data_IF_481273225669
#
_entry.id   IF_481273225669
#
_cell.length_a   1.000
_cell.length_b   1.000
_cell.length_c   1.000
_cell.angle_alpha   90.00
_cell.angle_beta   90.00
_cell.angle_gamma   90.00
#
_symmetry.space_group_name_H-M   'P 1'
#
loop_
_entity.id
_entity.type
_entity.pdbx_description
1 polymer ?
#
# COMPACT_ATOMS: atom_id res chain seq x y z
N UNK A 1 -10.28 -8.94 54.14
CA UNK A 1 -10.01 -9.79 52.94
C UNK A 1 -9.53 -9.22 51.70
N UNK A 2 -8.32 -9.05 51.63
CA UNK A 2 -7.97 -7.98 50.49
C UNK A 2 -7.43 -9.04 49.97
N UNK A 3 -8.19 -8.91 48.05
CA UNK A 3 -7.25 -10.13 47.50
C UNK A 3 -6.39 -9.45 46.69
N UNK A 4 -4.86 -10.04 46.74
CA UNK A 4 -3.90 -9.64 46.29
C UNK A 4 -3.75 -9.83 44.59
N UNK A 5 -3.16 -8.48 44.09
CA UNK A 5 -3.42 -8.59 42.41
C UNK A 5 -1.67 -9.28 42.26
N UNK A 6 -2.40 -10.77 41.49
CA UNK A 6 -0.45 -10.90 41.00
C UNK A 6 -0.06 -10.14 39.91
N UNK A 7 1.21 -9.84 40.10
CA UNK A 7 2.33 -9.60 39.48
C UNK A 7 2.54 -10.23 38.60
N UNK A 8 1.88 -9.91 37.09
CA UNK A 8 2.46 -11.43 35.86
C UNK A 8 3.65 -10.31 35.11
N UNK A 9 4.71 -11.13 35.80
CA UNK A 9 6.08 -11.08 35.25
C UNK A 9 5.81 -10.84 33.13
N UNK A 10 6.51 -9.75 32.85
CA UNK A 10 6.48 -9.62 31.32
C UNK A 10 7.36 -11.24 30.78
N UNK A 11 6.53 -11.64 30.07
CA UNK A 11 6.95 -12.79 29.01
C UNK A 11 8.17 -12.48 28.18
N UNK A 12 9.36 -12.98 27.86
CA UNK A 12 9.83 -12.98 27.42
C UNK A 12 9.54 -12.51 25.66
N UNK A 13 9.79 -11.51 25.16
CA UNK A 13 9.25 -11.10 23.45
C UNK A 13 10.07 -11.59 22.90
N UNK A 14 11.78 -11.25 23.28
CA UNK A 14 12.16 -11.45 21.13
C UNK A 14 13.40 -12.22 21.73
N UNK A 15 13.67 -13.91 21.78
CA UNK A 15 14.83 -14.77 21.83
C UNK A 15 14.41 -15.34 20.79
N UNK A 16 13.23 -15.41 19.83
CA UNK A 16 12.85 -16.04 18.73
C UNK A 16 13.50 -15.20 17.65
N UNK A 17 13.51 -14.26 17.16
CA UNK A 17 13.84 -13.30 16.69
C UNK A 17 15.21 -13.77 15.89
N UNK A 18 16.36 -14.20 16.98
CA UNK A 18 17.65 -13.74 17.37
C UNK A 18 18.11 -15.69 16.75
N UNK A 19 17.21 -16.24 17.37
CA UNK A 19 17.37 -18.17 16.23
C UNK A 19 16.83 -18.34 15.69
N UNK A 20 16.69 -17.33 14.10
CA UNK A 20 16.23 -17.78 13.26
C UNK A 20 14.94 -18.00 12.27
N UNK A 21 13.97 -18.76 14.04
CA UNK A 21 12.59 -19.83 13.78
C UNK A 21 11.29 -18.37 13.40
N UNK A 22 12.11 -17.05 13.13
CA UNK A 22 10.98 -16.25 12.71
C UNK A 22 11.27 -15.67 11.35
N UNK A 23 11.67 -16.80 10.43
CA UNK A 23 11.62 -16.91 9.19
C UNK A 23 11.66 -18.22 8.61
N UNK A 24 11.44 -18.47 7.47
CA UNK A 24 11.34 -19.62 6.47
C UNK A 24 12.57 -20.58 5.98
N UNK A 25 12.52 -21.64 5.75
CA UNK A 25 13.66 -22.25 4.84
C UNK A 25 14.44 -21.48 3.84
N UNK A 26 13.34 -20.54 3.65
CA UNK A 26 13.92 -19.32 2.15
C UNK A 26 13.89 -18.45 2.61
N UNK A 27 14.90 -17.97 4.06
CA UNK A 27 14.83 -16.78 4.26
C UNK A 27 13.48 -15.45 4.57
N UNK A 28 12.60 -15.78 4.40
CA UNK A 28 11.44 -14.61 4.45
C UNK A 28 10.83 -15.08 5.79
N UNK A 29 10.32 -13.86 6.78
CA UNK A 29 9.89 -14.20 7.35
C UNK A 29 7.97 -14.55 7.96
N UNK A 30 8.13 -14.70 9.24
CA UNK A 30 6.57 -15.84 9.00
C UNK A 30 5.86 -14.88 10.16
N UNK A 31 4.28 -14.69 9.77
CA UNK A 31 3.65 -13.58 9.98
C UNK A 31 3.71 -13.41 11.67
N UNK A 32 3.40 -14.99 11.94
CA UNK A 32 3.45 -15.59 13.33
C UNK A 32 4.22 -15.30 14.60
N UNK A 33 5.60 -14.36 14.42
CA UNK A 33 6.13 -13.78 15.55
C UNK A 33 5.81 -12.49 15.69
N UNK A 34 5.08 -11.93 14.43
CA UNK A 34 5.01 -10.53 14.62
C UNK A 34 3.71 -9.81 14.75
N UNK A 35 2.84 -10.26 15.78
CA UNK A 35 1.38 -10.95 15.92
C UNK A 35 0.88 -9.50 17.28
N UNK A 36 1.02 -8.12 16.71
CA UNK A 36 0.31 -6.91 17.65
C UNK A 36 -1.54 -6.78 16.77
N UNK A 37 -2.00 -6.69 17.89
CA UNK A 37 -3.70 -6.32 18.07
C UNK A 37 -4.00 -5.07 16.45
N UNK A 38 -4.90 -5.93 16.10
CA UNK A 38 -5.25 -5.23 14.71
C UNK A 38 -5.87 -3.83 15.02
N UNK A 39 -6.29 -3.80 15.93
CA UNK A 39 -6.84 -2.08 16.29
C UNK A 39 -6.13 -1.39 17.01
N UNK A 40 -5.01 -0.66 16.38
CA UNK A 40 -4.18 0.19 16.97
C UNK A 40 -5.33 1.59 16.92
N UNK A 41 -4.75 2.73 18.36
CA UNK A 41 -6.31 3.54 18.46
C UNK A 41 -4.94 4.73 17.19
N UNK A 42 -5.35 4.85 16.09
CA UNK A 42 -4.85 5.91 15.41
C UNK A 42 -4.61 7.26 16.14
N UNK A 43 -5.25 7.82 16.67
CA UNK A 43 -5.11 8.71 17.68
C UNK A 43 -4.39 8.58 18.94
N UNK A 44 -3.91 8.04 19.24
CA UNK A 44 -2.72 7.57 20.53
C UNK A 44 -1.15 7.83 19.68
N UNK A 45 -0.67 8.91 20.53
CA UNK A 45 0.50 9.02 20.02
C UNK A 45 1.37 8.02 20.97
N UNK A 46 1.66 7.76 20.59
CA UNK A 46 3.61 6.08 20.43
C UNK A 46 4.53 7.14 19.27
N UNK A 47 5.30 8.06 20.13
CA UNK A 47 6.94 8.33 19.08
C UNK A 47 6.85 7.80 17.50
N UNK A 48 5.77 8.28 16.95
CA UNK A 48 6.08 8.40 15.17
C UNK A 48 7.08 9.74 14.91
N UNK A 49 8.25 9.75 13.87
CA UNK A 49 8.75 11.02 13.99
C UNK A 49 8.31 11.16 12.65
N UNK A 50 7.63 12.84 12.39
CA UNK A 50 7.76 12.92 11.19
C UNK A 50 8.74 13.89 10.49
N UNK A 51 9.05 13.91 8.88
CA UNK A 51 9.40 15.38 8.32
C UNK A 51 9.39 16.37 8.93
N UNK A 52 9.94 17.25 9.06
CA UNK A 52 9.77 18.78 9.29
C UNK A 52 8.65 19.12 7.69
N UNK A 53 9.34 18.76 6.59
CA UNK A 53 8.54 18.90 5.30
C UNK A 53 8.93 18.05 4.01
N UNK A 54 8.08 17.72 3.30
CA UNK A 54 8.70 16.78 2.49
C UNK A 54 10.09 17.09 2.13
N UNK A 55 10.89 18.04 1.82
CA UNK A 55 12.10 18.08 1.23
C UNK A 55 12.85 17.80 2.39
N UNK A 56 12.43 17.21 4.09
CA UNK A 56 13.40 16.91 4.88
C UNK A 56 13.78 15.13 4.91
N UNK A 57 12.77 14.72 4.18
CA UNK A 57 12.25 12.84 4.18
C UNK A 57 13.83 12.33 3.64
N UNK A 58 14.24 11.47 4.44
CA UNK A 58 15.38 10.54 4.01
C UNK A 58 14.39 9.29 3.19
N UNK A 59 14.58 9.51 1.84
CA UNK A 59 13.70 8.33 1.11
C UNK A 59 15.19 7.11 0.86
N UNK A 60 16.30 7.44 1.40
CA UNK A 60 17.26 6.37 0.68
C UNK A 60 17.26 5.24 1.72
N UNK A 61 17.08 5.41 3.28
CA UNK A 61 16.82 3.92 3.66
C UNK A 61 15.48 2.99 3.45
N UNK A 62 14.78 3.49 2.54
CA UNK A 62 13.31 2.92 1.78
C UNK A 62 13.86 2.80 0.57
N UNK A 63 14.78 3.46 -0.51
CA UNK A 63 14.93 3.53 -2.07
C UNK A 63 15.91 3.19 -2.02
N UNK A 64 17.27 2.39 -1.76
CA UNK A 64 18.35 3.04 -1.84
C UNK A 64 19.03 3.10 -3.07
N UNK A 65 18.49 1.74 -3.84
CA UNK A 65 18.61 1.95 -5.63
C UNK A 65 18.15 3.24 -6.01
N UNK A 66 17.29 3.76 -5.55
CA UNK A 66 16.86 5.67 -6.27
C UNK A 66 17.16 6.92 -5.16
N UNK A 67 18.20 6.40 -4.34
CA UNK A 67 18.22 7.91 -3.38
C UNK A 67 19.79 7.97 -2.46
N UNK A 68 20.32 9.23 -2.66
CA UNK A 68 21.50 8.78 -1.84
C UNK A 68 21.27 9.22 -0.53
N UNK A 69 22.16 8.65 0.58
CA UNK A 69 22.05 9.35 1.97
C UNK A 69 21.85 10.57 2.06
N UNK A 70 21.48 11.14 2.76
CA UNK A 70 21.77 12.69 3.23
C UNK A 70 23.19 13.24 3.78
N UNK A 71 23.71 13.94 3.47
CA UNK A 71 25.07 14.86 3.86
C UNK A 71 24.81 15.29 4.80
N UNK A 72 23.86 16.20 5.88
CA UNK A 72 24.20 16.17 6.92
C UNK A 72 22.66 15.55 7.76
N UNK A 73 22.33 15.85 9.11
CA UNK A 73 21.25 15.32 9.82
C UNK A 73 19.98 16.09 9.84
N UNK A 74 19.04 15.85 9.75
CA UNK A 74 17.84 16.82 9.05
C UNK A 74 17.52 17.34 7.47
N UNK A 75 18.51 16.97 6.86
CA UNK A 75 18.55 17.28 5.41
C UNK A 75 17.57 15.75 4.97
N UNK A 76 16.73 16.06 3.59
CA UNK A 76 16.45 14.95 2.90
C UNK A 76 17.47 14.30 2.12
N UNK A 77 17.22 13.16 1.71
CA UNK A 77 17.82 12.62 0.75
C UNK A 77 17.78 12.76 -1.14
N UNK A 78 19.08 13.23 -1.44
CA UNK A 78 19.18 13.36 -2.72
C UNK A 78 18.47 12.35 -3.92
N UNK A 79 17.63 12.89 -4.60
CA UNK A 79 16.82 11.74 -5.72
C UNK A 79 17.68 11.61 -7.08
N UNK A 80 17.93 10.22 -7.25
CA UNK A 80 18.71 9.90 -8.57
C UNK A 80 17.39 9.64 -9.70
N UNK A 81 17.37 10.41 -10.67
CA UNK A 81 17.00 10.43 -11.95
C UNK A 81 15.38 11.49 -11.19
N UNK A 82 15.49 12.09 -10.74
CA UNK A 82 14.33 12.79 -10.33
C UNK A 82 12.76 11.89 -9.64
N UNK A 83 13.23 10.40 -9.47
CA UNK A 83 12.29 9.91 -9.00
C UNK A 83 11.63 10.00 -7.60
N UNK A 84 10.43 9.77 -7.20
CA UNK A 84 9.50 10.42 -6.26
C UNK A 84 8.56 9.46 -5.88
N UNK A 85 8.05 8.97 -4.68
CA UNK A 85 6.97 8.34 -4.82
C UNK A 85 6.05 8.55 -5.02
N UNK A 86 5.00 7.89 -5.78
CA UNK A 86 3.73 8.14 -6.78
C UNK A 86 2.42 7.02 -6.15
N UNK A 87 3.13 5.88 -5.48
CA UNK A 87 1.84 5.01 -5.30
C UNK A 87 2.25 5.03 -3.64
N UNK A 88 0.71 5.34 -2.79
CA UNK A 88 0.47 5.30 -1.46
C UNK A 88 -0.72 4.22 -0.86
N UNK A 89 -0.09 2.87 -0.10
CA UNK A 89 -0.89 2.09 0.41
C UNK A 89 -1.44 2.23 2.24
N UNK A 90 -2.31 2.69 1.81
CA UNK A 90 -2.87 3.58 3.17
C UNK A 90 -3.29 2.34 3.87
N UNK A 91 -2.60 2.23 5.56
CA UNK A 91 -3.34 1.01 6.13
C UNK A 91 -2.56 -0.17 5.62
N UNK A 92 -1.59 -0.14 4.89
CA UNK A 92 -0.94 -1.55 3.75
C UNK A 92 -1.17 -3.18 4.33
N UNK A 93 -1.12 -2.74 5.78
CA UNK A 93 -1.58 -4.17 6.44
C UNK A 93 0.07 -4.89 6.40
N UNK A 94 0.03 -6.08 5.95
CA UNK A 94 1.04 -6.72 5.54
C UNK A 94 1.55 -6.84 4.22
N UNK A 95 1.13 -5.63 3.24
CA UNK A 95 2.06 -5.11 2.24
C UNK A 95 1.88 -5.78 0.82
N UNK A 96 0.46 -6.89 0.92
CA UNK A 96 0.53 -7.47 0.23
C UNK A 96 0.05 -6.57 -1.25
N UNK A 97 -0.95 -5.92 -1.38
CA UNK A 97 -1.07 -4.93 -2.63
C UNK A 97 0.25 -4.25 -3.03
N UNK A 98 1.22 -3.35 -2.62
CA UNK A 98 2.24 -2.77 -3.00
C UNK A 98 3.55 -3.88 -3.27
N UNK A 99 3.72 -5.00 -2.52
CA UNK A 99 4.53 -6.33 -3.14
C UNK A 99 3.67 -6.46 -4.16
N UNK A 100 2.82 -6.95 -4.53
CA UNK A 100 2.26 -7.64 -5.91
C UNK A 100 2.53 -6.58 -7.13
N UNK A 101 2.56 -5.18 -7.14
CA UNK A 101 2.35 -4.62 -7.77
C UNK A 101 4.15 -3.97 -8.25
N UNK A 102 4.51 -4.23 -7.51
CA UNK A 102 6.52 -4.04 -7.33
C UNK A 102 6.96 -4.38 -8.88
N UNK A 103 6.51 -5.80 -8.67
CA UNK A 103 7.35 -6.57 -10.20
C UNK A 103 6.49 -5.57 -11.72
N UNK A 104 4.95 -4.96 -11.44
CA UNK A 104 4.49 -4.27 -12.74
C UNK A 104 4.99 -3.25 -13.40
N UNK A 105 5.12 -2.45 -12.03
CA UNK A 105 5.89 -0.92 -12.16
C UNK A 105 7.41 -0.67 -11.64
N UNK A 106 8.47 -1.15 -12.47
CA UNK A 106 9.79 -1.40 -12.01
C UNK A 106 9.93 0.16 -11.62
N UNK A 107 9.24 1.03 -12.53
CA UNK A 107 9.96 2.61 -12.37
C UNK A 107 9.34 3.33 -11.36
N UNK A 108 8.09 2.80 -10.97
CA UNK A 108 7.17 3.36 -9.62
C UNK A 108 7.69 3.11 -8.64
N UNK A 109 7.81 4.37 -7.82
CA UNK A 109 7.88 4.04 -6.27
C UNK A 109 6.80 3.76 -5.86
N UNK A 110 6.63 2.81 -4.51
CA UNK A 110 5.48 2.81 -4.24
C UNK A 110 6.02 2.57 -2.53
N UNK A 111 5.02 3.11 -1.39
CA UNK A 111 4.89 3.39 -0.25
C UNK A 111 3.95 2.40 0.56
N UNK A 112 4.04 1.30 1.38
CA UNK A 112 2.85 1.53 2.30
C UNK A 112 2.89 1.90 3.93
N UNK A 113 1.97 2.80 3.86
CA UNK A 113 1.84 3.16 5.54
C UNK A 113 1.00 2.11 6.39
N UNK A 114 2.01 2.00 7.18
CA UNK A 114 0.46 0.80 8.77
C UNK A 114 1.55 2.04 9.92
N UNK A 115 0.54 1.62 11.17
CA UNK A 115 0.79 2.32 11.79
C UNK A 115 1.08 1.20 13.07
N UNK A 116 1.04 0.20 12.97
CA UNK A 116 1.42 -1.25 13.64
C UNK A 116 2.58 -1.42 13.78
N UNK A 117 4.01 -1.27 14.69
CA UNK A 117 5.15 -1.54 14.74
C UNK A 117 5.32 -3.12 14.12
N UNK A 118 4.70 -4.10 15.20
CA UNK A 118 5.14 -5.26 14.45
C UNK A 118 4.82 -5.29 12.97
N UNK A 119 3.61 -5.01 12.29
CA UNK A 119 3.47 -5.03 10.71
C UNK A 119 4.29 -4.25 9.92
N UNK A 120 4.77 -3.58 10.31
CA UNK A 120 5.50 -2.60 9.94
C UNK A 120 7.02 -3.40 9.55
N UNK A 121 7.08 -3.65 10.78
CA UNK A 121 8.48 -4.82 10.85
C UNK A 121 8.45 -6.08 10.03
N UNK A 122 7.52 -6.94 10.08
CA UNK A 122 6.95 -7.75 9.17
C UNK A 122 7.73 -7.50 7.60
N UNK A 123 7.11 -6.46 7.37
CA UNK A 123 6.94 -5.88 5.91
C UNK A 123 8.00 -5.36 5.46
N UNK A 124 8.94 -4.91 6.27
CA UNK A 124 10.15 -4.23 5.94
C UNK A 124 11.49 -5.12 5.83
N UNK A 125 11.35 -6.46 6.75
CA UNK A 125 11.71 -7.81 6.73
C UNK A 125 11.32 -8.20 5.63
N UNK A 126 10.31 -8.22 4.92
CA UNK A 126 10.20 -9.08 4.24
C UNK A 126 10.14 -8.63 2.79
N UNK A 127 10.44 -7.36 2.32
CA UNK A 127 10.97 -6.49 1.31
C UNK A 127 12.29 -6.43 1.00
N UNK A 128 13.02 -6.79 2.59
CA UNK A 128 14.85 -6.92 2.55
C UNK A 128 15.03 -8.24 2.05
N UNK A 129 14.18 -9.37 2.28
CA UNK A 129 14.74 -11.00 2.21
C UNK A 129 13.80 -10.70 0.39
N UNK A 130 13.22 -10.29 -0.56
CA UNK A 130 12.85 -10.54 -1.65
C UNK A 130 13.83 -9.39 -2.24
N UNK A 131 14.24 -8.20 -2.13
CA UNK A 131 15.67 -7.84 -2.20
C UNK A 131 16.77 -8.26 -2.41
N UNK A 132 17.34 -9.10 -1.30
CA UNK A 132 18.13 -9.61 -1.46
C UNK A 132 18.21 -10.94 -2.14
N UNK A 133 17.25 -11.00 -2.66
CA UNK A 133 17.49 -12.31 -4.05
C UNK A 133 16.67 -12.23 -5.22
N UNK A 134 17.07 -11.32 -5.90
CA UNK A 134 16.51 -10.99 -7.22
C UNK A 134 16.09 -11.78 -7.76
N UNK A 135 14.75 -12.02 -8.52
CA UNK A 135 13.64 -12.89 -9.04
C UNK A 135 13.07 -13.78 -8.49
N UNK A 136 13.11 -14.04 -6.86
CA UNK A 136 12.25 -14.43 -6.38
C UNK A 136 10.77 -13.55 -6.06
N UNK A 137 10.31 -14.55 -6.26
CA UNK A 137 8.55 -14.16 -6.35
C UNK A 137 7.88 -13.94 -4.40
N UNK A 138 7.36 -13.44 -4.31
CA UNK A 138 6.65 -13.29 -3.47
C UNK A 138 5.89 -14.55 -2.94
N UNK A 139 6.12 -15.53 -1.88
CA UNK A 139 5.74 -16.82 -1.92
C UNK A 139 4.06 -16.40 -1.18
N UNK A 140 3.22 -15.69 -1.06
CA UNK A 140 1.96 -15.15 -0.89
C UNK A 140 1.19 -15.31 -2.26
N UNK A 141 1.91 -14.52 -2.95
CA UNK A 141 1.67 -14.63 -4.90
C UNK A 141 2.77 -15.55 -5.67
N UNK A 142 3.37 -16.68 -5.08
CA UNK A 142 3.85 -17.82 -6.28
C UNK A 142 3.17 -18.16 -7.40
N UNK A 143 1.78 -18.28 -6.98
CA UNK A 143 0.93 -18.85 -8.72
C UNK A 143 0.51 -17.96 -9.31
N UNK A 144 0.94 -16.72 -9.23
CA UNK A 144 1.08 -15.89 -10.56
C UNK A 144 2.21 -15.29 -11.33
N UNK A 145 3.44 -16.27 -11.22
CA UNK A 145 4.51 -16.29 -11.47
C UNK A 145 4.97 -17.21 -12.34
N UNK A 146 4.09 -18.56 -11.90
CA UNK A 146 4.39 -20.02 -12.25
C UNK A 146 3.41 -20.02 -13.66
N UNK A 147 2.51 -18.57 -13.67
CA UNK A 147 1.72 -19.05 -15.14
C UNK A 147 2.93 -18.54 -16.87
N UNK A 148 3.74 -19.23 -16.71
CA UNK A 148 5.21 -19.38 -17.66
C UNK A 148 5.54 -20.49 -18.57
N UNK A 149 4.91 -21.33 -17.93
CA UNK A 149 5.01 -23.03 -18.02
C UNK A 149 3.54 -23.87 -17.80
N UNK A 150 2.45 -23.52 -18.91
CA UNK A 150 1.53 -25.07 -18.66
C UNK A 150 1.34 -25.75 -20.04
N UNK A 151 1.68 -26.76 -19.98
CA UNK A 151 0.82 -27.75 -21.38
C UNK A 151 -0.13 -26.96 -21.66
N UNK A 152 -0.38 -27.00 -22.57
CA UNK A 152 -1.69 -26.87 -24.06
C UNK A 152 -2.57 -27.95 -23.92
N UNK A 153 -3.96 -27.32 -22.68
CA UNK A 153 -4.97 -28.39 -22.33
C UNK A 153 -6.08 -27.90 -21.14
N UNK A 154 -4.90 -26.94 -20.24
CA UNK A 154 -5.54 -27.26 -18.91
C UNK A 154 -6.85 -25.64 -18.67
N UNK A 155 -7.81 -26.11 -18.26
CA UNK A 155 -8.67 -25.04 -18.39
C UNK A 155 -8.50 -23.96 -17.70
N UNK A 156 -9.09 -22.69 -17.74
CA UNK A 156 -8.79 -21.03 -17.71
C UNK A 156 -8.56 -20.91 -15.99
N UNK A 157 -7.70 -21.14 -15.74
CA UNK A 157 -7.14 -20.17 -14.60
C UNK A 157 -6.65 -18.90 -14.71
N UNK A 158 -6.89 -18.90 -13.25
CA UNK A 158 -6.24 -16.57 -13.56
C UNK A 158 -4.98 -16.38 -14.06
N UNK A 159 -5.40 -15.70 -15.08
CA UNK A 159 -4.42 -15.02 -15.49
C UNK A 159 -3.09 -14.85 -15.16
N UNK A 160 -1.79 -15.43 -14.98
CA UNK A 160 -0.85 -14.64 -13.96
C UNK A 160 -0.25 -13.64 -14.57
N UNK A 161 0.62 -12.69 -14.00
CA UNK A 161 1.28 -11.49 -14.62
C UNK A 161 1.95 -11.92 -15.85
N UNK A 162 1.90 -11.23 -16.91
CA UNK A 162 2.60 -11.28 -18.68
C UNK A 162 4.10 -11.47 -18.09
N UNK A 163 3.99 -12.10 -19.03
CA UNK A 163 6.06 -11.79 -19.19
C UNK A 163 6.32 -10.40 -19.29
N UNK A 164 6.01 -9.79 -20.44
CA UNK A 164 5.54 -8.65 -21.33
C UNK A 164 5.57 -7.58 -19.94
N UNK A 165 5.52 -7.49 -18.96
CA UNK A 165 4.91 -7.08 -17.33
C UNK A 165 6.11 -7.10 -16.88
N UNK A 166 6.67 -7.70 -17.09
CA UNK A 166 8.24 -8.13 -16.40
C UNK A 166 9.51 -7.90 -16.84
N UNK A 167 10.28 -6.92 -15.82
CA UNK A 167 11.63 -6.84 -16.19
C UNK A 167 12.21 -7.56 -17.15
N UNK A 168 13.37 -7.91 -17.90
CA UNK A 168 14.13 -8.85 -18.68
C UNK A 168 15.28 -9.67 -17.73
N UNK A 169 15.88 -8.87 -17.08
CA UNK A 169 16.98 -9.10 -16.14
C UNK A 169 16.42 -9.64 -14.62
N UNK A 170 15.64 -10.21 -14.17
CA UNK A 170 14.94 -10.39 -12.96
C UNK A 170 14.31 -9.00 -11.99
N UNK A 171 13.43 -9.27 -11.14
CA UNK A 171 13.07 -7.98 -9.91
C UNK A 171 13.68 -8.04 -8.97
N UNK A 172 14.06 -6.68 -8.54
CA UNK A 172 15.03 -6.52 -6.94
C UNK A 172 14.31 -6.05 -5.87
N UNK A 173 12.82 -5.58 -6.15
CA UNK A 173 11.51 -5.05 -5.02
C UNK A 173 12.81 -3.91 -4.58
N UNK A 174 13.15 -2.79 -5.28
CA UNK A 174 13.96 -1.95 -5.22
C UNK A 174 13.02 -0.46 -4.94
N UNK A 175 11.62 -0.95 -5.80
CA UNK A 175 10.77 0.23 -5.46
C UNK A 175 9.80 0.22 -5.29
N UNK A 176 9.44 -0.70 -3.58
CA UNK A 176 8.62 -0.78 -2.54
C UNK A 176 9.04 -0.69 -1.05
N UNK A 177 8.54 -0.26 -0.73
CA UNK A 177 8.83 -0.06 0.61
C UNK A 177 7.54 0.21 1.57
N UNK A 178 7.89 0.31 2.86
CA UNK A 178 6.71 0.20 4.25
C UNK A 178 7.36 1.64 5.08
N UNK A 179 6.75 2.01 5.61
CA UNK A 179 6.57 3.29 6.64
C UNK A 179 6.17 3.38 7.50
N UNK A 180 6.39 3.45 9.00
CA UNK A 180 5.66 3.42 10.07
C UNK A 180 5.06 4.42 10.43
N UNK A 181 4.24 4.88 10.06
CA UNK A 181 3.04 6.12 10.20
C UNK A 181 1.55 6.34 10.23
N UNK A 182 0.91 7.52 10.66
CA UNK A 182 -0.47 7.33 10.70
C UNK A 182 -0.90 8.06 9.99
N UNK A 183 -1.52 7.65 8.88
CA UNK A 183 -1.63 8.32 7.88
C UNK A 183 -2.54 9.24 7.93
N UNK A 184 -3.65 9.42 9.27
CA UNK A 184 -4.82 10.29 9.53
C UNK A 184 -3.91 11.78 9.94
N UNK A 185 -2.68 11.31 10.12
CA UNK A 185 -1.75 12.79 10.65
C UNK A 185 -0.73 13.13 9.70
N UNK A 186 -0.81 14.10 9.26
CA UNK A 186 0.81 14.98 8.48
C UNK A 186 1.38 14.16 7.12
N UNK A 187 0.27 13.50 6.50
CA UNK A 187 0.43 13.44 5.20
C UNK A 187 1.01 13.93 4.34
N UNK A 188 0.69 15.52 3.90
CA UNK A 188 1.78 16.53 3.84
C UNK A 188 3.23 17.12 4.31
N UNK A 189 3.33 15.98 5.00
CA UNK A 189 5.25 16.30 5.66
C UNK A 189 5.82 15.29 4.69
N UNK A 190 5.38 14.21 4.81
CA UNK A 190 5.91 13.49 3.33
C UNK A 190 5.85 13.59 2.33
N UNK A 191 4.66 13.64 1.27
CA UNK A 191 4.91 14.11 0.14
C UNK A 191 4.49 15.64 -0.50
N UNK A 192 5.13 16.08 -1.31
CA UNK A 192 4.98 17.51 -2.04
C UNK A 192 3.54 17.36 -2.19
N UNK A 193 2.85 18.41 -3.06
CA UNK A 193 1.67 18.95 -3.47
C UNK A 193 2.03 17.98 -5.18
N UNK A 194 0.55 17.20 -5.19
CA UNK A 194 0.52 16.47 -6.25
C UNK A 194 1.61 15.30 -6.52
N UNK A 195 2.26 15.46 -5.77
CA UNK A 195 3.54 14.23 -6.04
C UNK A 195 2.95 12.35 -6.34
N UNK A 196 2.06 12.26 -5.61
CA UNK A 196 1.15 11.15 -5.76
C UNK A 196 0.19 10.90 -6.76
N UNK A 197 -0.04 9.99 -7.25
CA UNK A 197 -0.73 9.36 -8.87
C UNK A 197 -1.50 8.46 -8.19
N UNK A 198 -0.91 7.08 -7.36
CA UNK A 198 -2.43 6.42 -6.67
C UNK A 198 -2.33 6.65 -5.20
N UNK A 199 -3.33 6.42 -4.73
CA UNK A 199 -3.68 6.44 -3.00
C UNK A 199 -4.98 5.03 -2.90
N UNK A 200 -4.39 4.02 -2.15
CA UNK A 200 -5.10 3.03 -2.02
C UNK A 200 -5.48 2.97 -0.25
N UNK A 201 -6.94 2.68 -0.16
CA UNK A 201 -7.48 2.27 1.18
C UNK A 201 -8.08 1.39 1.14
N UNK A 202 -7.70 0.31 1.47
CA UNK A 202 -8.25 -1.08 1.28
C UNK A 202 -8.59 -1.98 2.81
N UNK A 203 -9.55 -1.97 2.82
CA UNK A 203 -10.65 -2.57 3.78
C UNK A 203 -9.96 -1.80 4.72
N UNK A 204 -10.67 -0.75 5.29
CA UNK A 204 -10.41 0.38 6.44
C UNK A 204 -11.15 -0.21 7.75
N UNK A 205 -11.01 0.00 8.66
CA UNK A 205 -11.43 -0.40 9.87
C UNK A 205 -12.62 0.38 9.86
N UNK A 206 -13.72 -0.14 9.83
CA UNK A 206 -14.60 0.75 9.93
C UNK A 206 -15.40 1.26 11.20
N UNK A 207 -14.80 0.97 11.87
CA UNK A 207 -15.02 1.98 13.52
C UNK A 207 -16.78 1.82 14.14
N UNK A 208 -17.51 0.59 13.97
CA UNK A 208 -19.05 0.25 14.16
C UNK A 208 -19.43 1.33 15.03
N UNK A 209 -19.40 2.15 15.97
CA UNK A 209 -19.32 2.40 17.16
C UNK A 209 -19.33 3.87 16.62
N UNK A 210 -20.64 4.51 16.90
CA UNK A 210 -20.69 6.28 16.44
C UNK A 210 -19.83 7.21 16.76
N UNK A 211 -19.35 7.11 18.48
CA UNK A 211 -18.34 7.65 19.44
C UNK A 211 -17.12 7.62 18.63
N UNK A 212 -16.69 6.64 17.57
CA UNK A 212 -15.51 6.12 17.06
C UNK A 212 -15.34 6.49 15.32
N UNK A 213 -16.38 6.52 14.99
CA UNK A 213 -16.29 7.59 13.17
C UNK A 213 -15.29 8.23 13.01
N UNK A 214 -15.28 9.41 13.77
CA UNK A 214 -13.70 10.48 13.78
C UNK A 214 -12.54 9.52 13.63
N UNK A 215 -12.30 8.46 13.86
CA UNK A 215 -11.30 7.60 13.60
C UNK A 215 -11.37 6.99 11.93
N UNK A 216 -12.22 7.15 11.69
CA UNK A 216 -12.14 6.62 9.78
C UNK A 216 -11.48 7.14 9.36
N UNK A 217 -10.94 6.86 8.24
CA UNK A 217 -9.58 7.41 7.41
C UNK A 217 -10.38 8.28 6.31
N UNK A 218 -11.44 8.18 6.02
CA UNK A 218 -12.60 8.85 5.04
C UNK A 218 -13.02 9.80 5.65
N UNK A 219 -13.06 11.11 5.96
CA UNK A 219 -13.42 12.43 6.69
C UNK A 219 -13.25 13.74 5.76
N UNK A 220 -13.73 14.83 5.82
CA UNK A 220 -13.46 15.96 5.20
C UNK A 220 -12.19 16.54 5.32
N UNK A 221 -11.95 16.78 6.17
CA UNK A 221 -10.20 16.91 6.89
C UNK A 221 -9.44 16.26 5.87
N UNK A 222 -9.42 15.19 6.13
CA UNK A 222 -8.19 13.81 5.31
C UNK A 222 -8.83 14.18 3.85
N UNK A 223 -9.82 13.83 3.09
CA UNK A 223 -9.82 14.51 1.69
C UNK A 223 -9.08 15.87 1.06
N UNK A 224 -8.91 16.68 2.04
CA UNK A 224 -8.57 17.70 1.48
C UNK A 224 -6.73 17.87 1.61
N UNK A 225 -6.83 16.80 2.51
CA UNK A 225 -4.81 16.39 2.77
C UNK A 225 -4.72 15.41 1.53
N UNK A 226 -5.46 14.09 1.10
CA UNK A 226 -5.47 13.28 0.06
C UNK A 226 -5.26 14.49 -1.15
N UNK A 227 -6.50 14.85 -1.04
CA UNK A 227 -6.36 16.23 -2.94
C UNK A 227 -5.19 17.16 -3.00
N UNK A 228 -4.35 17.37 -1.42
CA UNK A 228 -2.95 18.06 -1.66
C UNK A 228 -2.27 17.31 -2.27
N UNK A 229 -2.00 15.87 -1.87
CA UNK A 229 -0.51 15.32 -2.27
C UNK A 229 -0.97 14.60 -3.80
N UNK A 230 -2.47 14.50 -4.30
CA UNK A 230 -2.99 13.73 -5.15
C UNK A 230 -2.99 14.87 -6.24
N UNK A 231 -2.17 14.26 -7.55
CA UNK A 231 -1.78 15.43 -8.57
C UNK A 231 -3.23 14.92 -9.43
N UNK A 232 -3.92 16.32 -9.68
CA UNK A 232 -4.79 16.32 -11.20
C UNK A 232 -4.64 15.15 -11.99
N UNK A 233 -5.52 14.06 -11.90
CA UNK A 233 -6.08 13.26 -12.72
C UNK A 233 -5.76 11.53 -11.93
N UNK A 234 -4.82 11.99 -11.36
CA UNK A 234 -4.54 10.69 -10.09
C UNK A 234 -5.91 10.09 -9.30
N UNK A 235 -5.29 8.86 -9.33
CA UNK A 235 -6.44 7.85 -8.67
C UNK A 235 -6.74 7.69 -7.63
N UNK A 236 -7.82 7.43 -6.36
CA UNK A 236 -8.34 6.91 -5.16
C UNK A 236 -8.64 5.89 -5.31
N UNK A 237 -8.21 4.85 -4.62
CA UNK A 237 -9.07 3.52 -4.62
C UNK A 237 -9.23 3.33 -3.77
N UNK A 238 -11.22 2.82 -3.48
CA UNK A 238 -11.56 2.52 -2.19
C UNK A 238 -12.10 1.00 -2.34
N UNK A 239 -11.70 -0.09 -1.00
CA UNK A 239 -12.36 -1.10 -1.02
C UNK A 239 -12.86 -1.84 0.62
N UNK A 240 -13.88 -2.53 0.53
CA UNK A 240 -14.57 -2.87 1.70
C UNK A 240 -15.50 -3.64 2.07
N UNK A 241 -15.75 -4.90 2.86
CA UNK A 241 -16.64 -5.82 3.14
C UNK A 241 -18.00 -5.71 4.23
N UNK A 242 -17.54 -4.07 4.31
CA UNK A 242 -19.02 -3.66 5.15
C UNK A 242 -19.77 -2.71 4.52
N UNK A 243 -20.60 -2.95 4.25
CA UNK A 243 -21.83 -1.81 3.22
C UNK A 243 -21.92 -0.35 3.96
N UNK A 244 -21.68 0.10 5.33
CA UNK A 244 -21.99 0.91 5.86
C UNK A 244 -21.30 1.91 5.72
N UNK A 245 -19.95 1.50 5.76
CA UNK A 245 -18.16 2.01 5.38
C UNK A 245 -18.30 2.24 4.39
N UNK A 246 -18.90 1.50 2.75
CA UNK A 246 -18.64 2.15 2.09
C UNK A 246 -19.32 3.19 1.35
N UNK A 247 -20.68 3.39 1.73
CA UNK A 247 -21.85 4.34 1.95
C UNK A 247 -21.15 5.73 2.50
N UNK A 248 -20.42 5.71 3.98
CA UNK A 248 -20.18 6.60 4.58
C UNK A 248 -18.63 7.25 3.60
N UNK A 249 -17.67 6.56 3.17
CA UNK A 249 -16.78 6.79 2.13
C UNK A 249 -17.35 7.48 0.45
N UNK A 250 -18.00 6.74 0.22
CA UNK A 250 -18.96 7.21 -0.93
C UNK A 250 -19.34 8.61 -0.65
N UNK A 251 -20.41 8.68 0.11
CA UNK A 251 -20.55 10.12 0.04
C UNK A 251 -19.86 10.99 0.96
N UNK A 252 -19.04 10.92 1.70
CA UNK A 252 -17.55 11.84 1.50
C UNK A 252 -16.99 12.00 0.45
N UNK A 253 -16.87 11.51 -0.41
CA UNK A 253 -15.89 11.60 -1.66
C UNK A 253 -17.01 12.24 -1.90
N UNK A 254 -18.04 11.92 -2.34
CA UNK A 254 -18.90 12.45 -3.55
C UNK A 254 -19.59 14.25 -3.31
N UNK A 255 -19.01 14.33 -2.02
CA UNK A 255 -19.85 15.26 -1.25
C UNK A 255 -18.46 16.68 -1.56
N UNK A 256 -17.00 15.99 -1.75
CA UNK A 256 -16.00 16.70 -1.60
C UNK A 256 -15.27 17.51 -3.09
N UNK A 257 -15.46 18.50 -3.03
CA UNK A 257 -15.34 19.21 -4.69
C UNK A 257 -14.00 18.67 -5.07
N UNK A 258 -12.75 18.10 -5.16
CA UNK A 258 -11.52 17.58 -6.08
C UNK A 258 -11.97 16.06 -6.57
N UNK A 259 -13.24 15.78 -6.17
CA UNK A 259 -13.14 14.25 -6.69
C UNK A 259 -13.95 13.93 -7.18
N UNK A 260 -13.84 12.66 -8.17
CA UNK A 260 -15.11 12.37 -9.10
C UNK A 260 -15.47 11.20 -9.12
N UNK A 261 -16.19 10.46 -9.25
CA UNK A 261 -16.63 8.96 -8.90
C UNK A 261 -16.11 8.32 -10.45
N UNK A 262 -15.77 7.55 -10.90
CA UNK A 262 -15.50 6.40 -12.17
C UNK A 262 -16.46 5.56 -12.20
N UNK A 263 -17.26 5.84 -13.21
CA UNK A 263 -18.24 4.87 -13.78
C UNK A 263 -17.36 3.15 -14.02
N UNK A 264 -18.05 1.95 -14.64
CA UNK A 264 -17.47 1.04 -14.61
C UNK A 264 -16.76 1.20 -15.92
N UNK A 265 -17.79 1.40 -16.93
CA UNK A 265 -16.79 2.06 -18.48
C UNK A 265 -15.62 2.97 -17.75
N UNK A 266 -15.51 3.87 -17.28
CA UNK A 266 -14.62 4.65 -16.91
C UNK A 266 -13.46 3.82 -16.99
N UNK A 267 -13.15 3.09 -15.37
CA UNK A 267 -12.55 2.27 -15.03
C UNK A 267 -11.76 0.77 -15.99
N UNK A 268 -12.67 0.54 -16.88
CA UNK A 268 -12.51 -0.31 -17.87
C UNK A 268 -11.18 0.13 -19.09
N UNK A 269 -11.64 1.10 -19.05
CA UNK A 269 -10.94 2.45 -20.25
C UNK A 269 -9.91 3.30 -19.62
N UNK A 270 -9.71 2.94 -18.25
CA UNK A 270 -7.77 3.08 -17.81
C UNK A 270 -7.15 2.93 -18.51
N UNK A 271 -5.95 3.42 -19.13
CA UNK A 271 -4.66 3.43 -19.77
C UNK A 271 -5.18 3.47 -21.09
N UNK A 272 -6.28 3.81 -22.00
CA UNK A 272 -6.49 4.26 -23.36
C UNK A 272 -6.16 5.52 -23.23
N UNK A 273 -6.70 6.26 -22.57
CA UNK A 273 -6.38 7.73 -22.94
C UNK A 273 -5.49 8.86 -22.16
N UNK A 274 -4.32 8.82 -23.28
CA UNK A 274 -3.58 9.95 -22.65
C UNK A 274 -4.15 11.03 -21.76
N UNK A 275 -4.53 10.46 -20.33
CA UNK A 275 -5.18 11.93 -19.94
C UNK A 275 -4.74 13.15 -20.49
N UNK A 276 -6.21 13.94 -20.88
CA UNK A 276 -6.27 15.10 -20.84
C UNK A 276 -4.90 15.62 -19.60
N UNK A 277 -4.08 16.34 -20.10
CA UNK A 277 -3.08 17.36 -19.23
C UNK A 277 -2.39 16.65 -18.28
N UNK A 278 -1.62 15.23 -18.59
CA UNK A 278 -1.20 14.52 -17.68
C UNK A 278 0.52 14.19 -18.69
N UNK A 279 1.50 15.00 -18.65
CA UNK A 279 2.77 14.49 -19.35
C UNK A 279 3.11 13.60 -18.55
N UNK A 280 3.77 12.49 -19.42
CA UNK A 280 4.32 11.40 -19.29
C UNK A 280 3.67 10.15 -18.45
N UNK A 281 2.47 9.94 -18.96
CA UNK A 281 1.31 8.87 -18.70
C UNK A 281 1.42 8.13 -20.00
N UNK A 282 2.14 6.61 -20.25
CA UNK A 282 2.09 5.82 -21.01
C UNK A 282 1.09 5.13 -21.66
N UNK A 283 0.49 5.79 -22.56
CA UNK A 283 -0.66 5.29 -23.46
C UNK A 283 -0.62 4.24 -24.25
N UNK A 284 -1.89 3.26 -23.97
CA UNK A 284 -1.66 1.50 -24.97
C UNK A 284 -1.50 0.64 -24.03
N UNK A 285 -1.63 -0.39 -24.98
CA UNK A 285 -2.03 -2.02 -24.50
C UNK A 285 -1.60 -2.45 -23.24
N UNK A 286 0.09 -1.65 -23.03
CA UNK A 286 0.50 -2.22 -21.62
C UNK A 286 0.22 -1.66 -20.62
N UNK A 287 -0.41 -0.19 -20.95
CA UNK A 287 -0.55 0.90 -19.61
C UNK A 287 -2.21 0.24 -19.03
N UNK A 288 -3.12 0.19 -20.51
CA UNK A 288 -4.53 -0.82 -20.12
C UNK A 288 -4.04 -2.32 -18.80
N UNK A 289 -2.74 -3.13 -19.15
CA UNK A 289 -3.15 -4.53 -18.76
C UNK A 289 -2.32 -3.81 -17.27
N UNK A 290 -1.51 -2.64 -17.14
CA UNK A 290 -1.05 -2.09 -15.61
C UNK A 290 -2.23 -1.96 -15.15
N UNK A 291 -3.27 -0.82 -15.32
CA UNK A 291 -4.28 -0.82 -14.89
C UNK A 291 -5.36 -1.28 -14.40
N UNK A 292 -5.60 -2.48 -15.36
CA UNK A 292 -5.96 -4.33 -14.68
C UNK A 292 -5.05 -4.94 -13.76
N UNK A 293 -4.37 -4.84 -14.20
CA UNK A 293 -3.29 -5.43 -12.51
C UNK A 293 -3.71 -4.99 -11.56
N UNK A 294 -3.77 -3.39 -11.58
CA UNK A 294 -3.81 -2.78 -10.22
C UNK A 294 -5.33 -3.10 -9.50
N UNK A 295 -6.46 -3.11 -10.44
CA UNK A 295 -7.99 -3.61 -10.42
C UNK A 295 -7.71 -4.90 -9.26
N UNK A 296 -7.11 -6.18 -10.26
CA UNK A 296 -7.04 -7.27 -9.63
C UNK A 296 -6.43 -7.46 -8.31
N UNK A 297 -5.32 -6.41 -7.75
CA UNK A 297 -4.80 -6.35 -6.59
C UNK A 297 -5.08 -5.47 -5.49
N UNK A 298 -5.91 -4.78 -5.69
CA UNK A 298 -7.29 -4.55 -5.12
C UNK A 298 -7.88 -4.57 -4.38
N UNK A 299 -8.36 -6.28 -5.49
CA UNK A 299 -9.43 -6.97 -4.96
C UNK A 299 -9.12 -8.12 -4.16
N UNK A 300 -7.86 -8.30 -4.30
CA UNK A 300 -7.48 -9.60 -4.22
C UNK A 300 -6.13 -10.30 -3.12
N UNK A 301 -5.46 -9.08 -3.78
CA UNK A 301 -3.42 -9.03 -3.15
C UNK A 301 -3.88 -8.84 -1.74
N UNK A 302 -4.76 -7.85 -1.08
CA UNK A 302 -4.18 -7.84 0.65
C UNK A 302 -4.97 -9.19 1.09
N UNK A 303 -4.41 -9.67 2.88
CA UNK A 303 -4.72 -10.88 3.41
C UNK A 303 -6.51 -10.72 3.99
N UNK A 304 -6.58 -9.66 4.14
CA UNK A 304 -8.20 -8.92 4.09
C UNK A 304 -8.93 -9.77 3.03
N UNK A 305 -8.74 -9.04 1.90
CA UNK A 305 -9.25 -9.45 0.55
C UNK A 305 -9.04 -10.91 0.52
N UNK A 306 -7.90 -11.33 0.32
CA UNK A 306 -8.01 -13.21 0.22
C UNK A 306 -8.94 -13.63 1.58
N UNK A 307 -9.13 -12.92 2.52
CA UNK A 307 -10.02 -13.83 3.66
C UNK A 307 -11.64 -13.23 3.48
N UNK A 308 -12.27 -12.58 3.10
CA UNK A 308 -13.31 -12.11 2.56
C UNK A 308 -13.91 -13.22 0.94
N UNK A 309 -13.01 -13.22 0.23
CA UNK A 309 -13.32 -14.35 -0.53
C UNK A 309 -13.39 -15.95 0.32
N UNK A 310 -12.74 -16.20 0.96
CA UNK A 310 -12.45 -17.35 1.85
C UNK A 310 -13.91 -17.69 2.55
N UNK A 311 -14.57 -16.79 2.95
CA UNK A 311 -15.91 -16.54 3.72
C UNK A 311 -16.64 -16.08 2.69
N UNK A 312 -16.79 -16.13 1.25
CA UNK A 312 -17.77 -15.89 0.63
C UNK A 312 -18.35 -14.42 0.54
N UNK A 313 -18.00 -13.61 1.43
CA UNK A 313 -18.60 -12.17 1.58
C UNK A 313 -18.40 -11.32 0.72
N UNK A 314 -19.16 -10.51 0.46
CA UNK A 314 -19.67 -9.02 -0.60
C UNK A 314 -18.08 -8.21 -0.44
N UNK A 315 -17.42 -8.02 -1.47
CA UNK A 315 -16.86 -6.51 -1.43
C UNK A 315 -17.36 -5.67 -2.52
N UNK A 316 -17.63 -4.15 -1.39
CA UNK A 316 -17.84 -3.33 -1.84
C UNK A 316 -16.58 -2.10 -2.32
N UNK A 317 -16.51 -1.64 -3.62
CA UNK A 317 -15.98 -0.81 -4.30
C UNK A 317 -15.86 0.57 -5.02
N UNK A 318 -14.86 1.43 -5.03
CA UNK A 318 -15.20 2.69 -5.95
C UNK A 318 -13.56 3.03 -6.29
N UNK A 319 -13.51 3.98 -7.53
CA UNK A 319 -12.40 4.17 -7.69
C UNK A 319 -12.66 5.80 -7.98
N UNK A 320 -11.81 6.53 -7.60
CA UNK A 320 -12.43 8.23 -8.05
C UNK A 320 -11.09 9.04 -8.19
N UNK A 321 -11.26 10.31 -9.13
CA UNK A 321 -10.33 10.60 -10.17
C UNK A 321 -10.33 11.96 -9.30
N UNK A 322 -9.36 12.63 -9.21
CA UNK A 322 -8.81 14.00 -8.28
C UNK A 322 -8.84 14.95 -9.20
N UNK A 323 -9.67 15.90 -9.21
CA UNK A 323 -9.89 16.61 -10.10
C UNK A 323 -9.17 17.88 -10.38
N UNK A 324 -9.00 18.44 -11.29
CA UNK A 324 -7.88 20.07 -11.10
C UNK A 324 -8.62 20.67 -10.20
N UNK A 325 -7.33 21.92 -10.10
CA UNK A 325 -7.85 22.82 -8.90
C UNK A 325 -8.85 24.04 -9.13
N UNK A 326 -10.22 24.28 -8.77
CA UNK A 326 -10.96 25.44 -9.48
C UNK A 326 -10.57 26.64 -9.81
#
# INVERSE_FOLDING_TARGET
MGKKKSSQQPKPKDDAILQGQATTEVGMPRKRFYRQRAHANPLSIHHLEYPSSPASMDWSTHFPTFFTPPTAPGEGSPSLKGKKVEFADVGCGFGGLSISLAPLFPETLMLGLEIRVQVTQYVSDKIRALRLNPGSVDPDNAADVEAGVAPEGAEKRPRGIKPALMPSEGYAYGNVSVLRANAMKFLPNFFEKGQLSKIFFLFPDPHFKARKHKARIISPTLLAEYAYVLRPGGLLYTITDVPDLHIWMTSHLASFPLFARLTEEEIDNLGYESGEGVEGVESGELSRERERAVMEAVKRRTEEGKKVERNEGGKEWSVWRRLPDP
#
